data_IF_064929019498
#
_entry.id   IF_064929019498
#
_cell.length_a   1.000
_cell.length_b   1.000
_cell.length_c   1.000
_cell.angle_alpha   90.00
_cell.angle_beta   90.00
_cell.angle_gamma   90.00
#
_symmetry.space_group_name_H-M   'P 1'
#
loop_
_entity.id
_entity.type
_entity.pdbx_description
1 polymer ?
#
# COMPACT_ATOMS: atom_id res chain seq x y z
N UNK A 1 -4.50 -13.29 -19.34
CA UNK A 1 -3.38 -14.56 -19.14
C UNK A 1 -2.18 -13.52 -18.46
N UNK A 2 -2.62 -13.18 -17.27
CA UNK A 2 -2.02 -12.56 -16.68
C UNK A 2 -1.52 -12.96 -15.09
N UNK A 3 -1.85 -14.26 -15.26
CA UNK A 3 -1.71 -14.98 -13.17
C UNK A 3 -0.51 -15.50 -13.48
N UNK A 4 0.11 -16.44 -14.44
CA UNK A 4 1.37 -17.06 -14.05
C UNK A 4 2.43 -16.35 -13.57
N UNK A 5 2.69 -15.48 -14.22
CA UNK A 5 3.92 -14.61 -14.09
C UNK A 5 4.03 -13.78 -12.64
N UNK A 6 2.40 -13.61 -12.41
CA UNK A 6 2.62 -12.59 -10.94
C UNK A 6 3.19 -13.24 -9.89
N UNK A 7 2.73 -14.70 -9.46
CA UNK A 7 2.61 -15.52 -8.07
C UNK A 7 4.28 -15.75 -8.36
N UNK A 8 5.24 -15.92 -9.38
CA UNK A 8 6.44 -16.49 -9.27
C UNK A 8 7.20 -15.14 -8.78
N UNK A 9 6.62 -14.25 -9.13
CA UNK A 9 7.75 -12.67 -9.00
C UNK A 9 7.07 -12.57 -6.92
N UNK A 10 6.03 -12.69 -6.73
CA UNK A 10 5.71 -12.49 -5.27
C UNK A 10 6.48 -13.71 -4.22
N UNK A 11 6.69 -14.90 -4.78
CA UNK A 11 7.46 -15.94 -4.35
C UNK A 11 8.65 -15.69 -4.15
N UNK A 12 9.23 -14.84 -5.38
CA UNK A 12 10.92 -14.33 -5.16
C UNK A 12 11.04 -13.11 -4.27
N UNK A 13 9.73 -12.31 -3.95
CA UNK A 13 9.67 -11.49 -2.92
C UNK A 13 9.21 -11.24 -1.47
N UNK A 14 8.88 -12.46 -0.86
CA UNK A 14 8.71 -12.55 0.35
C UNK A 14 8.97 -11.22 1.74
N UNK A 15 9.94 -10.76 1.52
CA UNK A 15 10.26 -9.40 1.92
C UNK A 15 9.26 -8.19 2.07
N UNK A 16 8.81 -8.31 0.13
CA UNK A 16 7.94 -7.31 0.51
C UNK A 16 6.40 -8.06 0.44
N UNK A 17 5.82 -9.21 0.13
CA UNK A 17 4.34 -9.93 0.42
C UNK A 17 4.30 -9.79 1.85
N UNK A 18 5.24 -10.93 2.42
CA UNK A 18 4.78 -10.99 3.78
C UNK A 18 4.17 -9.35 4.78
N UNK A 19 4.96 -8.29 5.08
CA UNK A 19 4.22 -7.07 5.41
C UNK A 19 3.37 -6.62 4.69
N UNK A 20 3.01 -7.05 3.22
CA UNK A 20 1.84 -6.25 2.98
C UNK A 20 0.13 -7.17 3.56
N UNK A 21 0.69 -8.82 3.20
CA UNK A 21 -0.45 -9.32 3.40
C UNK A 21 -0.49 -9.31 5.10
N UNK A 22 0.40 -8.98 5.72
CA UNK A 22 0.17 -8.92 7.13
C UNK A 22 -0.66 -7.52 7.99
N UNK A 23 -0.55 -6.28 6.97
CA UNK A 23 -1.05 -5.28 7.28
C UNK A 23 -2.45 -5.21 6.82
N UNK A 24 -2.52 -5.88 5.73
CA UNK A 24 -3.67 -5.01 5.03
C UNK A 24 -4.62 -6.49 4.27
N UNK A 25 -4.21 -7.53 4.59
CA UNK A 25 -5.10 -8.69 4.42
C UNK A 25 -5.95 -9.21 5.22
N UNK A 26 -7.27 -9.31 5.04
CA UNK A 26 -8.34 -10.01 6.25
C UNK A 26 -7.98 -11.49 6.85
N UNK A 27 -6.58 -12.00 7.28
CA UNK A 27 -6.71 -13.01 7.77
C UNK A 27 -7.29 -13.53 8.69
N UNK A 28 -7.57 -14.58 8.41
CA UNK A 28 -8.25 -15.79 8.99
C UNK A 28 -7.76 -16.41 10.40
N UNK A 29 -7.85 -16.82 10.86
CA UNK A 29 -7.49 -17.42 12.48
C UNK A 29 -6.52 -18.66 11.77
N UNK A 30 -7.03 -19.38 10.79
CA UNK A 30 -6.07 -20.27 9.92
C UNK A 30 -5.29 -19.87 9.64
N UNK A 31 -4.99 -19.59 8.69
CA UNK A 31 -4.15 -18.23 8.16
C UNK A 31 -3.01 -17.85 9.31
N UNK A 32 -3.21 -17.17 10.52
CA UNK A 32 -2.49 -17.19 11.46
C UNK A 32 -1.78 -17.75 11.93
N UNK A 33 -2.59 -19.37 12.35
CA UNK A 33 -2.15 -19.94 12.75
C UNK A 33 -0.98 -21.03 11.78
N UNK A 34 -1.23 -21.57 10.72
CA UNK A 34 -0.78 -21.58 9.23
C UNK A 34 0.49 -21.14 9.16
N UNK A 35 0.43 -19.59 8.98
CA UNK A 35 1.83 -18.89 8.52
C UNK A 35 2.62 -17.94 9.89
N UNK A 36 2.20 -18.00 11.21
CA UNK A 36 2.51 -17.89 12.52
C UNK A 36 3.97 -17.66 12.84
N UNK A 37 4.60 -18.44 12.01
CA UNK A 37 6.22 -18.14 12.08
C UNK A 37 6.85 -17.03 10.78
N UNK A 38 5.90 -17.01 10.20
CA UNK A 38 6.88 -15.88 9.13
C UNK A 38 5.92 -14.69 9.30
N UNK A 39 4.60 -14.91 9.45
CA UNK A 39 3.97 -13.33 9.46
C UNK A 39 4.62 -12.04 10.28
N UNK A 40 4.69 -11.00 9.64
CA UNK A 40 5.11 -9.91 10.48
C UNK A 40 4.19 -8.69 11.71
N UNK A 41 4.26 -9.86 12.65
CA UNK A 41 3.40 -9.55 14.10
C UNK A 41 3.12 -8.02 14.20
N UNK A 42 3.71 -7.69 14.01
CA UNK A 42 3.86 -5.91 14.62
C UNK A 42 3.02 -5.34 13.31
N UNK A 43 2.75 -5.74 12.39
CA UNK A 43 1.66 -5.56 11.53
C UNK A 43 0.61 -5.76 11.19
N UNK A 44 0.52 -7.27 12.00
CA UNK A 44 -0.37 -7.94 12.29
C UNK A 44 -1.79 -7.36 13.41
N UNK A 45 -1.00 -6.84 14.59
CA UNK A 45 -0.83 -6.21 15.86
C UNK A 45 -2.12 -4.71 15.02
N UNK A 46 -1.67 -4.29 14.28
CA UNK A 46 -2.30 -2.90 13.53
C UNK A 46 -3.71 -3.35 12.45
N UNK A 47 -3.44 -4.58 12.11
CA UNK A 47 -4.07 -5.02 10.97
C UNK A 47 -5.81 -4.76 11.63
N UNK A 48 -6.62 -3.67 11.18
CA UNK A 48 -8.11 -3.28 11.65
C UNK A 48 -9.04 -4.74 10.42
N UNK A 49 -8.13 -4.96 9.39
CA UNK A 49 -9.14 -6.27 8.82
C UNK A 49 -9.56 -7.61 9.39
N UNK A 50 -8.67 -7.58 10.46
CA UNK A 50 -8.63 -9.37 11.09
C UNK A 50 -9.65 -8.89 12.06
N UNK A 51 -10.85 -9.97 12.47
CA UNK A 51 -11.42 -10.07 13.19
C UNK A 51 -10.97 -11.22 14.25
N UNK A 52 -10.84 -10.44 15.33
CA UNK A 52 -10.18 -10.99 16.98
C UNK A 52 -11.13 -11.39 17.59
N UNK A 53 -11.89 -13.04 17.34
CA UNK A 53 -12.46 -13.62 18.51
C UNK A 53 -11.18 -13.81 19.56
N UNK A 54 -12.38 -14.02 20.59
CA UNK A 54 -11.65 -14.78 22.28
C UNK A 54 -10.85 -15.39 22.01
N UNK A 55 -10.99 -16.53 21.37
CA UNK A 55 -10.29 -17.68 21.38
C UNK A 55 -8.51 -17.25 20.99
N UNK A 56 -8.85 -16.80 19.78
CA UNK A 56 -7.73 -15.81 18.78
C UNK A 56 -6.69 -14.86 19.49
N UNK A 57 -7.76 -13.88 20.13
CA UNK A 57 -7.00 -13.12 21.24
C UNK A 57 -6.18 -13.75 22.24
N UNK A 58 -6.54 -14.67 22.78
CA UNK A 58 -6.07 -15.16 23.83
C UNK A 58 -4.90 -16.11 23.30
N UNK A 59 -5.28 -16.70 22.65
CA UNK A 59 -3.91 -17.64 21.92
C UNK A 59 -2.62 -16.66 21.38
N UNK A 60 -2.73 -15.47 20.78
CA UNK A 60 -1.91 -14.32 19.99
C UNK A 60 -1.37 -13.63 20.94
N UNK A 61 -1.94 -13.68 21.82
CA UNK A 61 -1.77 -11.79 22.89
C UNK A 61 -0.14 -11.94 22.98
N UNK A 62 0.10 -12.55 23.56
CA UNK A 62 1.92 -12.70 23.68
C UNK A 62 2.60 -12.42 22.35
N UNK A 63 2.17 -12.70 21.25
CA UNK A 63 3.08 -12.84 20.06
C UNK A 63 2.78 -10.81 19.86
N UNK A 64 1.37 -10.64 19.61
CA UNK A 64 0.50 -8.93 19.86
C UNK A 64 1.77 -8.11 20.63
N UNK A 65 1.66 -8.57 21.87
CA UNK A 65 2.15 -7.54 23.55
C UNK A 65 4.07 -7.93 22.66
N UNK A 66 4.99 -8.54 22.02
CA UNK A 66 6.06 -8.86 22.15
C UNK A 66 6.66 -7.95 20.91
N UNK A 67 5.42 -8.07 19.95
CA UNK A 67 5.70 -7.50 18.34
C UNK A 67 6.20 -5.81 18.48
N UNK A 68 7.21 -5.38 17.64
CA UNK A 68 7.59 -4.13 17.87
C UNK A 68 6.65 -3.13 17.73
N UNK A 69 6.58 -2.28 18.22
CA UNK A 69 5.65 -1.12 18.21
C UNK A 69 5.90 -0.28 16.72
N UNK A 70 5.06 -0.79 15.32
CA UNK A 70 5.00 0.03 14.67
C UNK A 70 4.24 1.41 14.51
N UNK A 71 4.79 2.91 14.39
CA UNK A 71 3.89 3.71 14.67
C UNK A 71 2.43 3.46 13.41
N UNK A 72 1.54 3.89 13.90
CA UNK A 72 -0.10 3.84 12.89
C UNK A 72 0.70 5.21 11.63
N UNK A 73 0.66 4.60 10.67
CA UNK A 73 1.05 4.99 9.43
C UNK A 73 0.63 6.87 9.53
N UNK A 74 1.17 8.11 9.65
CA UNK A 74 0.45 9.43 9.50
C UNK A 74 0.38 9.56 8.14
N UNK A 75 -0.75 9.98 7.64
CA UNK A 75 -0.88 10.87 5.96
C UNK A 75 -1.41 12.27 6.69
N UNK A 76 -0.12 12.46 6.50
CA UNK A 76 -0.87 14.40 6.42
C UNK A 76 -1.22 14.97 5.62
N UNK A 77 -1.41 15.63 5.16
CA UNK A 77 -2.10 16.69 4.18
C UNK A 77 -1.90 17.86 4.01
N UNK A 78 -1.67 18.92 3.27
CA UNK A 78 -1.67 20.14 3.17
C UNK A 78 -2.85 20.00 2.74
N UNK A 79 -3.54 21.56 3.67
CA UNK A 79 -4.54 21.97 3.21
C UNK A 79 -4.40 23.36 2.36
N UNK A 80 -5.58 23.96 1.80
CA UNK A 80 -5.69 25.22 0.59
C UNK A 80 -4.78 26.20 1.36
N UNK A 81 -4.37 26.14 2.25
CA UNK A 81 -3.99 27.35 3.93
C UNK A 81 -2.46 26.93 3.89
N UNK A 82 -1.79 25.93 3.01
CA UNK A 82 -0.72 25.29 3.85
C UNK A 82 -0.17 25.07 5.40
N UNK A 83 -1.34 25.19 5.56
CA UNK A 83 -1.24 24.21 6.97
C UNK A 83 -1.41 22.84 6.71
N UNK A 84 -0.31 22.01 7.39
CA UNK A 84 0.64 20.41 7.65
C UNK A 84 -0.97 20.30 8.86
N UNK A 85 -1.86 19.57 7.96
CA UNK A 85 -3.01 18.59 8.77
C UNK A 85 -2.50 17.17 8.79
N UNK A 86 -1.67 17.00 10.27
CA UNK A 86 -1.97 16.15 10.74
C UNK A 86 -2.91 15.20 11.48
N UNK A 87 -3.62 14.84 10.67
CA UNK A 87 -4.63 13.52 11.36
C UNK A 87 -4.29 12.25 11.64
N UNK A 88 -3.99 11.85 12.69
CA UNK A 88 -3.69 10.35 12.87
C UNK A 88 -4.65 9.09 12.45
N UNK A 89 -4.97 9.62 10.57
CA UNK A 89 -5.56 8.79 9.67
C UNK A 89 -5.03 7.71 9.54
N UNK A 90 -5.84 6.27 10.47
CA UNK A 90 -5.37 5.38 10.15
C UNK A 90 -5.42 5.35 8.56
N UNK A 91 -4.39 5.04 7.87
CA UNK A 91 -4.77 5.28 5.71
C UNK A 91 -6.00 4.55 5.56
N UNK A 92 -6.22 3.97 6.39
CA UNK A 92 -7.62 3.38 5.43
C UNK A 92 -8.75 4.66 5.62
N UNK A 93 -9.23 4.56 4.19
CA UNK A 93 -10.26 5.47 3.79
C UNK A 93 -11.42 5.66 5.14
N UNK A 94 -11.18 6.65 6.06
CA UNK A 94 -12.37 5.95 7.07
C UNK A 94 -13.86 5.99 6.88
N UNK A 95 -14.20 4.80 6.24
CA UNK A 95 -15.86 5.20 5.76
C UNK A 95 -16.93 4.70 7.27
N UNK A 96 -17.16 5.10 7.80
CA UNK A 96 -18.09 4.97 8.93
C UNK A 96 -19.27 3.24 8.59
N UNK A 97 -19.57 3.06 7.29
CA UNK A 97 -20.39 2.48 7.02
C UNK A 97 -19.32 0.79 6.88
N UNK A 98 -17.99 1.00 6.75
CA UNK A 98 -17.36 -0.21 6.20
C UNK A 98 -16.55 -0.98 7.95
N UNK A 99 -16.39 0.24 8.67
CA UNK A 99 -16.45 -0.10 10.61
C UNK A 99 -17.56 -0.73 10.81
N UNK A 100 -18.85 -0.46 10.45
CA UNK A 100 -19.74 -1.20 11.31
C UNK A 100 -20.07 -2.37 10.82
N UNK A 101 -19.86 -2.87 9.40
CA UNK A 101 -19.67 -3.84 9.12
C UNK A 101 -18.61 -5.24 9.46
N UNK A 102 -17.80 -4.73 9.18
CA UNK A 102 -16.36 -5.07 10.13
C UNK A 102 -16.02 -5.23 11.72
N UNK A 103 -17.09 -4.52 12.20
CA UNK A 103 -17.65 -4.96 14.01
C UNK A 103 -18.87 -5.90 14.04
N UNK A 104 -19.61 -5.94 13.23
CA UNK A 104 -20.87 -6.48 12.99
C UNK A 104 -20.64 -8.15 12.33
N UNK A 105 -19.71 -8.61 12.48
CA UNK A 105 -18.72 -10.10 11.97
C UNK A 105 -19.04 -10.39 10.79
N UNK A 106 -19.84 -9.70 9.92
CA UNK A 106 -20.59 -10.09 8.56
C UNK A 106 -19.16 -11.02 7.77
N UNK A 107 -18.27 -11.97 8.14
CA UNK A 107 -17.04 -12.11 7.47
C UNK A 107 -16.78 -12.41 5.67
N UNK A 108 -18.35 -12.55 5.58
CA UNK A 108 -18.22 -12.92 4.00
C UNK A 108 -18.47 -11.46 3.35
N UNK A 109 -18.97 -9.98 3.86
CA UNK A 109 -18.96 -9.14 3.66
C UNK A 109 -17.60 -8.41 3.91
N UNK A 110 -16.82 -8.61 4.45
CA UNK A 110 -15.82 -7.82 5.11
C UNK A 110 -14.74 -8.23 4.61
N UNK A 111 -14.56 -9.84 3.52
CA UNK A 111 -13.92 -10.15 1.97
C UNK A 111 -14.25 -9.48 1.15
N UNK A 112 -15.39 -8.68 0.69
CA UNK A 112 -15.79 -8.58 -0.48
C UNK A 112 -15.73 -6.44 -0.57
N UNK A 113 -15.57 -6.22 0.95
CA UNK A 113 -15.42 -4.69 1.36
C UNK A 113 -14.12 -4.50 1.50
N UNK A 114 -12.88 -5.08 2.04
CA UNK A 114 -11.41 -4.74 1.86
C UNK A 114 -11.15 -4.16 0.35
N UNK A 115 -11.67 -5.13 -0.79
CA UNK A 115 -11.38 -5.34 -1.81
C UNK A 115 -12.09 -3.61 -2.52
N UNK A 116 -12.40 -2.93 -1.92
CA UNK A 116 -13.20 -1.97 -2.48
C UNK A 116 -12.91 -0.44 -1.97
N UNK A 117 -12.00 -0.74 -0.71
CA UNK A 117 -11.19 0.09 0.16
C UNK A 117 -10.06 0.79 -1.05
N UNK A 118 -9.65 2.08 -1.56
CA UNK A 118 -8.51 2.50 -2.19
C UNK A 118 -7.63 2.85 -1.26
N UNK A 119 -6.71 2.44 -1.50
CA UNK A 119 -4.94 3.31 -0.27
C UNK A 119 -5.23 4.19 -1.44
N UNK A 120 -4.63 5.19 -0.69
CA UNK A 120 -4.01 6.18 -1.46
C UNK A 120 -4.72 7.13 -2.26
N UNK A 121 -6.19 7.17 -2.08
CA UNK A 121 -6.41 8.07 -3.29
C UNK A 121 -6.98 9.71 -3.18
N UNK A 122 -6.10 10.28 -3.72
CA UNK A 122 -5.98 12.13 -3.67
C UNK A 122 -7.10 12.96 -4.86
N UNK A 123 -7.94 13.05 -4.18
CA UNK A 123 -9.11 13.98 -4.86
C UNK A 123 -8.63 15.24 -5.43
N UNK A 124 -8.14 15.23 -6.84
CA UNK A 124 -8.11 16.24 -7.41
C UNK A 124 -9.01 17.41 -7.61
N UNK A 125 -8.86 18.30 -7.12
CA UNK A 125 -10.08 19.02 -7.38
C UNK A 125 -10.48 19.56 -8.64
N UNK A 126 -11.68 19.58 -8.76
CA UNK A 126 -12.38 19.87 -10.46
C UNK A 126 -11.94 21.70 -10.84
N UNK A 127 -11.25 22.04 -10.62
CA UNK A 127 -10.81 23.20 -10.72
C UNK A 127 -9.23 23.34 -11.09
N UNK A 128 -8.69 22.40 -10.75
CA UNK A 128 -7.03 22.15 -10.92
C UNK A 128 -6.81 21.54 -12.83
N UNK A 129 -7.94 21.09 -13.08
CA UNK A 129 -7.77 20.39 -14.80
C UNK A 129 -7.34 21.36 -15.82
N UNK A 130 -7.42 22.40 -15.89
CA UNK A 130 -6.98 23.66 -16.56
C UNK A 130 -5.87 24.39 -16.15
N UNK A 131 -4.87 24.21 -15.12
CA UNK A 131 -4.18 24.47 -14.51
C UNK A 131 -2.93 23.20 -14.89
N UNK A 132 -3.43 22.02 -14.85
CA UNK A 132 -2.75 20.79 -15.30
C UNK A 132 -2.72 20.96 -16.61
N UNK A 133 -3.74 21.28 -17.53
CA UNK A 133 -3.43 21.86 -19.13
C UNK A 133 -2.53 22.44 -19.44
N UNK A 134 -2.62 23.79 -18.37
CA UNK A 134 -2.02 24.87 -18.99
C UNK A 134 0.25 24.26 -18.72
N UNK A 135 0.22 23.14 -17.91
CA UNK A 135 1.19 22.52 -17.32
C UNK A 135 2.26 21.74 -18.73
N UNK A 136 1.16 21.00 -19.58
CA UNK A 136 1.14 19.93 -20.16
C UNK A 136 1.24 21.16 -21.92
N UNK A 137 0.90 21.64 -22.04
CA UNK A 137 1.42 22.92 -23.12
C UNK A 137 2.52 24.00 -22.88
N UNK A 138 2.93 23.79 -21.87
CA UNK A 138 4.36 25.13 -21.19
C UNK A 138 5.73 24.06 -21.17
N UNK A 139 5.23 22.78 -21.09
CA UNK A 139 6.71 22.11 -20.95
C UNK A 139 7.26 21.55 -22.64
N UNK A 140 7.57 22.55 -23.17
CA UNK A 140 8.95 22.35 -24.05
C UNK A 140 10.13 21.60 -23.47
N UNK A 141 9.77 20.30 -22.90
CA UNK A 141 11.18 20.16 -21.79
C UNK A 141 12.34 20.38 -21.93
N UNK A 142 13.03 21.89 -21.10
CA UNK A 142 14.24 22.27 -20.32
C UNK A 142 13.82 22.16 -19.56
N UNK A 143 14.46 20.82 -18.51
CA UNK A 143 13.87 21.22 -17.25
C UNK A 143 15.02 21.58 -16.24
N UNK A 144 14.86 22.52 -15.15
CA UNK A 144 16.11 23.10 -14.14
C UNK A 144 15.42 22.38 -13.03
N UNK A 145 16.21 21.49 -12.17
CA UNK A 145 15.77 21.36 -11.02
C UNK A 145 15.49 22.30 -10.21
N UNK A 146 14.01 22.55 -9.09
CA UNK A 146 14.12 23.24 -7.92
C UNK A 146 13.35 21.83 -7.26
N UNK A 147 13.74 22.21 -5.77
CA UNK A 147 13.42 20.94 -4.98
C UNK A 147 12.06 20.32 -4.34
N UNK A 148 11.19 20.75 -5.22
CA UNK A 148 9.68 20.69 -4.88
C UNK A 148 8.72 19.38 -5.98
N UNK A 149 9.07 18.85 -6.53
CA UNK A 149 8.60 18.14 -8.23
C UNK A 149 7.85 16.83 -7.98
N UNK A 150 8.37 16.71 -6.59
CA UNK A 150 7.43 15.54 -6.09
C UNK A 150 6.06 15.46 -5.57
N UNK A 151 5.77 16.75 -4.85
CA UNK A 151 4.33 17.05 -4.01
C UNK A 151 3.36 17.33 -5.19
N UNK A 152 3.32 17.36 -6.23
CA UNK A 152 2.24 17.68 -7.36
C UNK A 152 1.90 17.38 -8.55
N UNK A 153 2.80 15.92 -9.59
CA UNK A 153 2.47 15.59 -10.22
C UNK A 153 2.50 13.59 -10.28
N UNK A 154 1.81 12.72 -11.16
CA UNK A 154 2.30 11.39 -10.78
C UNK A 154 3.25 11.32 -12.13
N UNK A 155 4.28 10.36 -11.54
CA UNK A 155 5.46 10.09 -12.47
C UNK A 155 5.24 9.40 -13.80
N UNK A 156 5.31 9.90 -14.62
CA UNK A 156 5.25 8.64 -15.70
C UNK A 156 6.01 7.98 -15.76
N UNK A 157 5.88 6.59 -16.03
CA UNK A 157 6.81 5.73 -15.68
C UNK A 157 7.78 5.52 -17.07
N UNK A 158 7.75 6.20 -18.41
CA UNK A 158 8.98 6.33 -19.21
C UNK A 158 9.71 7.39 -18.90
N UNK A 159 9.41 8.67 -17.87
CA UNK A 159 10.74 9.50 -17.51
C UNK A 159 11.75 8.50 -16.53
N UNK A 160 11.13 7.64 -15.86
CA UNK A 160 11.82 6.48 -14.77
C UNK A 160 13.07 5.85 -15.76
N UNK A 161 12.09 5.42 -17.04
CA UNK A 161 12.54 4.37 -18.11
C UNK A 161 13.86 5.15 -18.83
N UNK A 162 13.94 6.59 -19.10
CA UNK A 162 14.97 7.25 -19.76
C UNK A 162 15.86 7.71 -18.66
N UNK A 163 16.01 8.14 -17.36
CA UNK A 163 16.97 7.92 -16.05
C UNK A 163 17.00 7.53 -15.13
N UNK A 164 16.71 6.21 -15.16
CA UNK A 164 16.67 5.30 -13.77
C UNK A 164 17.91 5.29 -13.36
N UNK A 165 18.91 5.51 -13.91
CA UNK A 165 20.51 5.80 -13.05
C UNK A 165 20.65 6.65 -11.81
N UNK A 166 19.79 8.06 -12.03
CA UNK A 166 19.74 8.48 -11.82
C UNK A 166 19.07 9.46 -10.75
N UNK A 167 18.21 8.62 -10.88
CA UNK A 167 16.80 8.55 -9.55
C UNK A 167 17.09 8.04 -8.12
N UNK A 168 16.56 9.08 -7.04
CA UNK A 168 16.65 8.93 -5.94
C UNK A 168 15.58 7.90 -5.72
N UNK A 169 15.70 6.51 -5.73
CA UNK A 169 15.38 5.24 -5.66
C UNK A 169 14.64 4.98 -4.19
N UNK A 170 15.43 5.94 -3.13
CA UNK A 170 14.58 5.68 -1.35
C UNK A 170 13.68 6.67 -1.86
N UNK A 171 13.44 7.85 -2.29
CA UNK A 171 12.64 8.47 -2.38
C UNK A 171 11.18 8.39 -3.21
N UNK A 172 11.71 7.38 -4.19
CA UNK A 172 10.57 7.15 -4.87
C UNK A 172 9.82 5.57 -4.92
N UNK A 173 10.63 5.43 -4.60
CA UNK A 173 10.23 3.96 -3.40
C UNK A 173 8.80 3.88 -2.58
N UNK A 174 9.09 5.08 -1.62
CA UNK A 174 8.27 5.81 -0.63
C UNK A 174 6.88 6.02 -1.48
N UNK A 175 7.17 6.88 -2.86
CA UNK A 175 6.23 7.89 -3.46
C UNK A 175 5.27 7.33 -3.77
N UNK A 176 4.13 7.83 -3.22
CA UNK A 176 2.54 7.22 -3.08
C UNK A 176 1.97 8.11 -4.10
N UNK A 177 2.54 9.44 -4.95
CA UNK A 177 1.48 9.46 -6.19
C UNK A 177 2.66 8.91 -7.35
N UNK A 178 3.06 7.88 -7.77
CA UNK A 178 3.93 7.22 -8.53
C UNK A 178 2.30 6.48 -9.31
N UNK A 179 2.33 6.40 -10.49
CA UNK A 179 1.90 5.17 -11.54
C UNK A 179 2.07 4.10 -11.07
N UNK A 180 2.00 3.47 -10.22
CA UNK A 180 1.97 2.35 -9.49
C UNK A 180 1.42 0.84 -10.51
N UNK A 181 2.59 0.12 -11.16
CA UNK A 181 1.73 -0.86 -11.46
C UNK A 181 2.77 -1.92 -11.41
N UNK A 182 1.81 -3.24 -11.62
CA UNK A 182 2.87 -4.72 -11.48
C UNK A 182 4.10 -4.62 -12.16
N UNK A 183 4.04 -4.22 -13.83
CA UNK A 183 5.02 -3.87 -14.97
C UNK A 183 6.07 -2.94 -14.20
N UNK A 184 5.93 -2.10 -13.64
CA UNK A 184 6.85 -1.06 -13.08
C UNK A 184 7.47 -1.67 -12.24
N UNK A 185 6.64 -2.15 -11.18
CA UNK A 185 7.39 -3.16 -10.10
C UNK A 185 8.56 -3.70 -10.70
N UNK A 186 7.88 -4.85 -11.48
CA UNK A 186 9.02 -5.91 -11.93
C UNK A 186 10.04 -5.29 -12.69
N UNK A 187 9.62 -4.09 -13.38
CA UNK A 187 10.97 -3.49 -14.68
C UNK A 187 12.10 -3.22 -13.47
N UNK A 188 11.91 -2.83 -12.36
CA UNK A 188 12.54 -1.98 -11.59
C UNK A 188 13.18 -2.53 -10.18
N UNK A 189 12.82 -4.21 -10.18
CA UNK A 189 12.82 -5.04 -9.16
C UNK A 189 13.78 -4.57 -8.40
N UNK A 190 15.20 -4.70 -9.06
CA UNK A 190 16.28 -4.77 -8.38
C UNK A 190 16.78 -2.93 -7.85
N UNK A 191 16.16 -1.97 -7.67
CA UNK A 191 15.93 -0.64 -7.80
C UNK A 191 15.03 0.08 -6.38
N UNK A 192 14.20 -0.61 -6.31
CA UNK A 192 13.23 -0.17 -4.77
C UNK A 192 14.01 -0.71 -3.31
N UNK A 193 13.67 0.79 -2.73
CA UNK A 193 14.18 0.25 -1.51
C UNK A 193 13.00 -0.34 -0.77
N UNK A 194 12.98 -2.07 0.12
CA UNK A 194 12.15 -2.71 0.46
C UNK A 194 11.69 -1.95 1.71
N UNK A 195 12.53 -1.34 2.65
CA UNK A 195 11.61 -0.61 3.67
C UNK A 195 10.51 0.79 3.43
N UNK A 196 11.15 1.80 2.52
CA UNK A 196 10.12 2.62 1.72
C UNK A 196 9.03 1.83 0.96
N UNK A 197 9.43 0.66 0.33
CA UNK A 197 8.24 0.40 -0.64
C UNK A 197 7.49 -0.34 0.23
N UNK A 198 7.46 -1.38 1.36
CA UNK A 198 6.26 -1.75 2.07
C UNK A 198 5.42 -1.04 3.16
N UNK A 199 6.03 0.26 2.79
CA UNK A 199 5.55 1.44 3.46
C UNK A 199 4.85 2.27 2.97
N UNK A 200 5.19 2.08 1.49
CA UNK A 200 3.97 2.66 0.23
C UNK A 200 2.51 1.68 0.02
N UNK A 201 1.63 1.80 1.07
CA UNK A 201 0.47 1.17 0.21
C UNK A 201 -0.36 1.32 -0.98
N UNK A 202 -0.05 1.87 -1.74
CA UNK A 202 -0.70 2.47 -3.24
C UNK A 202 0.27 1.57 -3.94
N UNK A 203 1.39 0.85 -3.91
CA UNK A 203 2.04 -0.23 -4.45
C UNK A 203 1.04 -1.08 -4.58
N UNK A 204 0.77 -1.62 -2.95
CA UNK A 204 -0.04 -2.80 -2.10
C UNK A 204 -1.41 -2.98 -3.34
N UNK A 205 -1.61 -1.41 -2.92
CA UNK A 205 -3.46 -1.28 -4.01
C UNK A 205 -3.13 -1.47 -5.25
N UNK A 206 -2.18 -1.01 -6.35
CA UNK A 206 -1.97 -0.95 -7.63
C UNK A 206 -1.55 -2.69 -8.26
N UNK A 207 -0.22 -2.74 -7.12
CA UNK A 207 0.37 -4.29 -7.48
C UNK A 207 0.40 -5.50 -7.12
N UNK A 208 -0.58 -5.64 -5.93
CA UNK A 208 -1.19 -6.91 -5.33
C UNK A 208 -2.21 -7.18 -5.70
N UNK A 209 -3.64 -5.95 -4.75
CA UNK A 209 -4.62 -6.02 -4.34
C UNK A 209 -5.72 -6.86 -4.74
N UNK A 210 -5.68 -6.60 -6.07
CA UNK A 210 -6.62 -7.23 -7.02
C UNK A 210 -6.30 -9.17 -7.04
N UNK A 211 -5.37 -9.53 -7.34
CA UNK A 211 -4.67 -11.21 -7.74
C UNK A 211 -4.85 -11.76 -5.83
N UNK A 212 -5.06 -10.94 -5.21
CA UNK A 212 -4.69 -11.50 -3.49
C UNK A 212 -6.51 -11.88 -3.35
N UNK A 213 -6.24 -13.70 -2.89
CA UNK A 213 -7.50 -14.26 -2.01
C UNK A 213 -6.42 -15.42 -1.32
N UNK A 214 -6.96 -16.42 -0.79
CA UNK A 214 -6.49 -17.06 0.02
C UNK A 214 -5.87 -18.45 -0.85
N UNK A 215 -6.05 -18.72 -2.09
CA UNK A 215 -5.63 -19.28 -2.93
C UNK A 215 -3.86 -18.88 -3.48
N UNK A 216 -4.41 -17.71 -3.60
CA UNK A 216 -2.94 -16.53 -4.24
C UNK A 216 -2.01 -16.85 -3.14
N UNK A 217 -2.62 -16.31 -1.91
CA UNK A 217 -1.35 -16.28 -0.72
C UNK A 217 -0.87 -17.82 -0.82
N UNK A 218 -1.58 -19.10 -0.52
CA UNK A 218 -0.99 -20.95 -0.54
C UNK A 218 -0.33 -20.45 -1.47
N UNK A 219 -0.20 -20.12 -2.84
CA UNK A 219 0.79 -20.41 -3.84
C UNK A 219 2.04 -19.76 -3.59
N UNK A 220 2.11 -18.47 -2.87
CA UNK A 220 3.04 -17.76 -2.61
C UNK A 220 4.28 -18.34 -1.82
N UNK A 221 3.26 -18.93 -0.16
CA UNK A 221 3.96 -19.54 0.76
C UNK A 221 4.31 -20.57 1.07
N UNK A 222 3.90 -21.46 -0.03
CA UNK A 222 3.86 -22.94 0.08
C UNK A 222 4.97 -23.03 -1.26
#
# INVERSE_FOLDING_TARGET
MRSVNNYEFWKSHLNWFIPFISELYPLTKFQLLQYEDILDWSRVAINQFITWDKESSDYFQTRIENAHVVEPRIVGYMDSNDHYIVRNINLISWNPEYHEAIQNNEIVKSKEIWKQIHFGHYKIPNNAEDKLTLLFNKFDCEINYDDNTFERFPIPTKLIEEDFESVDWERLSGYWGLWWSFELLQKFENYWVTEKLIENHTVFNYCLKDDLNDEFIEMVLN
#
